data_IF_654910029996
#
_entry.id   IF_654910029996
#
_cell.length_a   1.000
_cell.length_b   1.000
_cell.length_c   1.000
_cell.angle_alpha   90.00
_cell.angle_beta   90.00
_cell.angle_gamma   90.00
#
_symmetry.space_group_name_H-M   'P 1'
#
loop_
_entity.id
_entity.type
_entity.pdbx_description
1 polymer ?
#
# COMPACT_ATOMS: atom_id res chain seq x y z
N UNK A 1 12.40 -0.52 2.23
CA UNK A 1 12.28 -0.17 1.23
C UNK A 1 10.69 -0.42 1.45
N UNK A 2 9.47 0.79 1.84
CA UNK A 2 8.20 0.31 2.30
C UNK A 2 7.50 0.53 0.95
N UNK A 3 7.25 -0.31 0.33
CA UNK A 3 6.93 -0.41 -1.36
C UNK A 3 4.95 -0.83 -0.71
N UNK A 4 4.19 0.14 0.25
CA UNK A 4 3.03 -0.12 0.73
C UNK A 4 2.08 0.40 -0.54
N UNK A 5 2.71 -0.39 -1.86
CA UNK A 5 1.60 0.11 -3.07
C UNK A 5 0.20 -1.00 -3.19
N UNK A 6 0.34 -1.84 -2.59
CA UNK A 6 -1.19 -2.32 -2.34
C UNK A 6 -2.54 -1.95 -1.87
N UNK A 7 -2.48 -0.92 -1.11
CA UNK A 7 -3.91 -0.28 -1.06
C UNK A 7 -3.77 0.84 -2.17
N UNK A 8 -2.75 1.47 -3.06
CA UNK A 8 -3.03 2.32 -3.83
C UNK A 8 -3.62 1.56 -5.16
N UNK A 9 -3.08 0.55 -5.46
CA UNK A 9 -3.12 -0.69 -6.54
C UNK A 9 -4.92 -0.60 -6.71
N UNK A 10 -4.98 -1.20 -5.70
CA UNK A 10 -6.05 -1.10 -5.81
C UNK A 10 -7.34 -0.15 -6.04
N UNK A 11 -6.89 1.29 -5.59
CA UNK A 11 -7.63 2.29 -5.92
C UNK A 11 -7.48 2.49 -7.50
N UNK A 12 -6.23 2.28 -7.87
CA UNK A 12 -6.11 2.93 -9.30
C UNK A 12 -6.12 1.94 -10.26
N UNK A 13 -6.26 0.23 -9.45
CA UNK A 13 -6.45 -0.58 -10.51
C UNK A 13 -8.28 -0.03 -11.10
N UNK A 14 -9.21 0.52 -10.48
CA UNK A 14 -10.42 0.52 -10.98
C UNK A 14 -10.36 1.78 -12.79
N UNK A 15 -9.39 3.19 -12.19
CA UNK A 15 -9.15 3.99 -13.17
C UNK A 15 -8.61 3.25 -14.16
N UNK A 16 -7.44 2.29 -14.13
CA UNK A 16 -6.57 1.39 -15.54
C UNK A 16 -7.81 0.75 -16.19
N UNK A 17 -8.65 0.05 -15.71
CA UNK A 17 -9.58 -0.87 -16.35
C UNK A 17 -10.41 0.11 -16.86
N UNK A 18 -11.09 1.77 -16.48
CA UNK A 18 -11.77 2.57 -16.92
C UNK A 18 -11.04 3.18 -18.34
N UNK A 19 -9.78 3.49 -18.34
CA UNK A 19 -8.74 3.74 -19.11
C UNK A 19 -8.79 3.19 -20.41
N UNK A 20 -8.75 1.22 -19.81
CA UNK A 20 -9.04 0.68 -20.78
C UNK A 20 -9.79 0.35 -21.68
N UNK A 21 -11.42 0.46 -20.96
CA UNK A 21 -12.75 0.59 -21.74
C UNK A 21 -12.96 2.34 -22.45
N UNK A 22 -12.39 3.06 -22.02
CA UNK A 22 -12.25 4.36 -22.61
C UNK A 22 -11.59 4.13 -24.37
N UNK A 23 -10.48 3.44 -24.46
CA UNK A 23 -10.04 2.96 -25.56
C UNK A 23 -10.69 1.95 -26.19
N UNK A 24 -11.55 1.72 -25.86
CA UNK A 24 -12.85 1.01 -27.12
C UNK A 24 -12.56 -0.82 -26.59
N UNK A 25 -12.07 -0.83 -26.11
CA UNK A 25 -12.19 -2.35 -25.42
C UNK A 25 -12.87 -2.99 -24.44
N UNK A 26 -14.45 -3.09 -24.81
CA UNK A 26 -15.42 -3.62 -24.08
C UNK A 26 -15.69 -5.24 -23.35
N UNK A 27 -15.06 -6.25 -24.16
CA UNK A 27 -15.15 -7.01 -23.44
C UNK A 27 -14.38 -7.98 -22.67
N UNK A 28 -15.13 -8.25 -21.15
CA UNK A 28 -14.70 -8.31 -20.28
C UNK A 28 -12.75 -9.50 -19.78
N UNK A 29 -12.75 -9.93 -20.97
CA UNK A 29 -12.14 -10.92 -21.12
C UNK A 29 -10.57 -10.43 -21.53
N UNK A 30 -11.10 -9.72 -22.94
CA UNK A 30 -9.97 -8.42 -23.25
C UNK A 30 -9.01 -7.51 -22.63
N UNK A 31 -10.66 -6.51 -21.63
CA UNK A 31 -10.01 -5.79 -20.51
C UNK A 31 -9.41 -6.38 -19.30
N UNK A 32 -9.42 -7.93 -18.84
CA UNK A 32 -8.25 -8.65 -17.89
C UNK A 32 -7.20 -8.76 -18.60
N UNK A 33 -7.10 -9.02 -20.02
CA UNK A 33 -5.92 -9.28 -20.43
C UNK A 33 -5.30 -8.16 -21.27
N UNK A 34 -5.61 -7.08 -21.35
CA UNK A 34 -5.07 -5.99 -21.35
C UNK A 34 -4.47 -5.46 -20.10
N UNK A 35 -5.02 -5.08 -19.03
CA UNK A 35 -4.70 -5.15 -18.03
C UNK A 35 -3.54 -5.57 -17.38
N UNK A 36 -3.59 -6.97 -17.52
CA UNK A 36 -2.30 -8.00 -17.07
C UNK A 36 -1.45 -7.57 -18.02
N UNK A 37 -1.19 -7.46 -19.34
CA UNK A 37 -0.12 -7.23 -20.08
C UNK A 37 0.62 -5.69 -19.62
N UNK A 38 -0.39 -5.01 -19.31
CA UNK A 38 -0.18 -3.60 -19.10
C UNK A 38 0.87 -3.54 -17.64
N UNK A 39 0.27 -4.18 -16.97
CA UNK A 39 1.26 -4.60 -15.45
C UNK A 39 2.05 -5.21 -15.38
N UNK A 40 2.35 -6.48 -16.36
CA UNK A 40 3.40 -6.92 -16.49
C UNK A 40 4.70 -5.86 -16.97
N UNK A 41 4.42 -4.98 -18.20
CA UNK A 41 5.56 -4.09 -18.53
C UNK A 41 5.51 -3.13 -17.31
N UNK A 42 4.73 -2.65 -16.69
CA UNK A 42 4.87 -1.69 -15.45
C UNK A 42 5.75 -2.33 -14.77
N UNK A 43 5.81 -3.45 -14.16
CA UNK A 43 6.46 -4.10 -13.65
C UNK A 43 7.96 -4.04 -13.96
N UNK A 44 8.16 -4.51 -15.31
CA UNK A 44 9.58 -4.88 -15.94
C UNK A 44 10.14 -3.29 -15.65
N UNK A 45 9.54 -2.21 -16.14
CA UNK A 45 9.71 -0.72 -16.30
C UNK A 45 10.04 -0.64 -14.60
N UNK A 46 9.75 -1.04 -13.40
CA UNK A 46 9.43 -0.36 -12.34
C UNK A 46 11.08 -1.11 -11.69
N UNK A 47 11.41 -2.51 -12.08
CA UNK A 47 12.21 -3.16 -11.72
C UNK A 47 13.51 -2.79 -12.59
N UNK A 48 13.46 -2.05 -13.36
CA UNK A 48 14.53 -1.14 -13.73
C UNK A 48 15.08 -0.24 -13.58
N UNK A 49 14.48 0.80 -13.30
CA UNK A 49 14.39 1.47 -12.43
C UNK A 49 14.61 1.88 -11.31
N UNK A 50 14.28 0.97 -10.03
CA UNK A 50 14.71 0.05 -8.88
C UNK A 50 16.02 -0.13 -9.15
N UNK A 51 16.53 -0.75 -9.55
CA UNK A 51 18.15 -1.34 -10.40
C UNK A 51 18.93 -0.73 -10.84
N UNK A 52 18.28 0.94 -11.09
CA UNK A 52 19.16 1.79 -12.00
C UNK A 52 19.43 2.82 -10.24
N UNK A 53 17.97 2.86 -10.05
CA UNK A 53 18.71 3.97 -8.63
C UNK A 53 19.13 2.93 -7.29
N UNK A 54 18.61 1.93 -7.50
CA UNK A 54 19.92 1.06 -6.61
C UNK A 54 21.35 1.16 -6.71
N UNK A 55 21.90 0.74 -7.87
CA UNK A 55 23.32 1.04 -7.98
C UNK A 55 23.71 2.14 -7.93
N UNK A 56 22.81 3.42 -8.49
CA UNK A 56 23.41 4.64 -7.98
C UNK A 56 23.67 5.08 -6.64
N UNK A 57 22.60 4.60 -5.93
CA UNK A 57 22.77 4.59 -3.92
C UNK A 57 23.94 3.53 -4.13
N UNK A 58 24.73 2.89 -4.41
CA UNK A 58 25.23 1.79 -4.09
C UNK A 58 26.69 2.83 -4.27
N UNK A 59 26.94 3.18 -5.15
CA UNK A 59 27.91 3.51 -5.66
C UNK A 59 28.22 4.99 -5.45
N UNK A 60 27.05 5.64 -4.60
CA UNK A 60 27.88 7.48 -4.01
C UNK A 60 27.70 7.06 -2.40
N UNK A 61 27.58 5.76 -2.04
CA UNK A 61 27.73 5.31 -0.38
C UNK A 61 29.44 5.45 -0.27
N UNK A 62 30.32 5.62 -1.15
CA UNK A 62 31.73 6.18 -0.69
C UNK A 62 32.30 7.57 -0.92
N UNK A 63 31.18 8.52 -1.51
CA UNK A 63 31.70 9.51 -1.39
C UNK A 63 30.55 10.45 -1.18
N UNK A 64 29.42 10.24 -0.47
CA UNK A 64 28.60 10.66 0.38
C UNK A 64 28.24 10.74 1.53
N UNK A 65 27.71 11.49 2.53
CA UNK A 65 27.28 10.89 3.86
C UNK A 65 25.96 10.28 3.80
N UNK A 66 25.73 9.44 4.51
CA UNK A 66 24.40 8.68 4.65
C UNK A 66 23.41 9.86 5.04
N UNK A 67 22.20 9.78 4.15
CA UNK A 67 21.07 10.96 4.61
C UNK A 67 20.04 10.19 5.23
N UNK A 68 19.57 11.14 6.18
CA UNK A 68 18.33 10.70 6.92
C UNK A 68 17.33 10.42 6.05
N UNK A 69 16.75 10.34 4.73
CA UNK A 69 15.53 10.18 4.00
C UNK A 69 16.08 10.07 2.53
N UNK A 70 15.41 9.43 1.89
CA UNK A 70 16.12 9.18 0.38
C UNK A 70 15.73 10.46 -0.81
N UNK A 71 14.80 11.36 -0.51
CA UNK A 71 14.64 12.65 -0.92
C UNK A 71 16.14 12.90 -0.81
N UNK A 72 16.86 13.25 0.09
CA UNK A 72 17.69 14.30 0.41
C UNK A 72 19.13 13.28 0.10
N UNK A 73 19.09 12.22 -0.27
CA UNK A 73 20.28 11.45 -0.32
C UNK A 73 20.42 11.83 -2.26
N UNK A 74 18.80 11.39 -2.74
CA UNK A 74 18.50 11.84 -4.19
C UNK A 74 19.25 13.40 -4.83
N UNK A 75 19.10 14.36 -3.57
CA UNK A 75 19.34 15.52 -3.94
C UNK A 75 21.20 15.74 -3.88
N UNK A 76 21.60 15.00 -3.01
CA UNK A 76 23.07 15.04 -3.22
C UNK A 76 23.63 14.30 -3.79
N UNK A 77 23.19 13.20 -4.91
CA UNK A 77 24.15 12.40 -5.88
C UNK A 77 23.79 13.11 -6.97
N UNK A 78 22.37 14.17 -6.94
CA UNK A 78 22.06 15.19 -8.16
C UNK A 78 23.16 15.91 -8.34
N UNK A 79 23.65 16.72 -7.03
CA UNK A 79 24.24 17.71 -7.11
C UNK A 79 25.51 17.59 -7.12
N UNK A 80 25.99 16.22 -7.05
CA UNK A 80 27.43 16.20 -6.73
C UNK A 80 28.18 15.69 -8.07
N UNK A 81 27.18 15.01 -9.20
CA UNK A 81 27.54 13.92 -10.18
C UNK A 81 26.84 15.15 -11.44
N UNK A 82 25.45 16.43 -11.09
CA UNK A 82 25.43 17.00 -12.04
C UNK A 82 25.27 18.45 -11.93
N UNK A 83 25.93 18.67 -10.71
CA UNK A 83 25.61 19.80 -10.25
C UNK A 83 24.60 20.84 -9.63
N UNK A 84 24.20 21.99 -10.38
CA UNK A 84 23.32 22.97 -10.13
C UNK A 84 21.93 22.40 -11.22
N UNK A 85 22.20 22.25 -11.88
CA UNK A 85 21.42 21.72 -13.32
C UNK A 85 20.95 20.17 -12.93
N UNK A 86 21.58 19.78 -12.13
CA UNK A 86 20.63 17.83 -11.63
C UNK A 86 20.01 18.66 -10.73
N UNK A 87 20.06 19.50 -9.38
CA UNK A 87 19.20 19.52 -8.95
C UNK A 87 17.74 20.34 -9.66
N UNK A 88 18.09 20.99 -10.19
CA UNK A 88 16.83 21.93 -10.99
C UNK A 88 16.01 20.33 -12.02
N UNK A 89 16.73 19.80 -12.62
CA UNK A 89 16.16 18.30 -13.32
C UNK A 89 15.60 17.53 -12.28
N UNK A 90 16.21 17.46 -11.30
CA UNK A 90 15.24 16.69 -10.17
C UNK A 90 14.09 16.99 -9.01
N UNK A 91 14.53 18.46 -9.23
CA UNK A 91 13.13 19.13 -8.54
C UNK A 91 11.71 19.22 -9.71
N UNK A 92 12.07 19.33 -10.99
CA UNK A 92 11.30 19.58 -12.05
C UNK A 92 10.84 18.18 -12.18
N UNK A 93 11.30 16.64 -12.10
CA UNK A 93 10.98 15.26 -12.33
C UNK A 93 10.37 15.24 -10.77
N UNK A 94 10.66 15.18 -9.75
CA UNK A 94 9.76 15.05 -8.60
C UNK A 94 8.40 15.92 -8.62
N UNK A 95 8.47 17.09 -8.62
CA UNK A 95 7.73 18.01 -8.65
C UNK A 95 6.23 17.61 -9.79
N UNK A 96 6.38 17.33 -11.18
CA UNK A 96 5.85 16.53 -12.11
C UNK A 96 5.26 14.77 -11.59
N UNK A 97 5.87 14.04 -11.01
CA UNK A 97 5.65 13.17 -10.37
C UNK A 97 4.77 13.05 -9.43
N UNK A 98 4.88 13.75 -8.44
CA UNK A 98 4.12 14.31 -6.73
C UNK A 98 2.64 14.54 -7.49
N UNK A 99 3.00 15.55 -8.14
CA UNK A 99 1.65 15.97 -8.71
C UNK A 99 0.91 15.17 -9.25
N UNK A 100 1.42 14.53 -10.18
CA UNK A 100 0.31 13.38 -11.12
C UNK A 100 -0.19 12.47 -10.19
N UNK A 101 0.60 12.06 -9.25
CA UNK A 101 -0.10 11.47 -7.70
C UNK A 101 -1.34 11.90 -7.34
N UNK A 102 -0.54 12.95 -6.43
CA UNK A 102 -1.28 13.75 -5.74
C UNK A 102 -2.98 13.57 -6.22
N UNK A 103 -2.96 14.17 -7.67
CA UNK A 103 -4.31 14.81 -8.67
C UNK A 103 -5.37 13.28 -8.71
N UNK A 104 -4.28 12.32 -9.63
CA UNK A 104 -4.74 10.39 -9.37
C UNK A 104 -5.37 10.14 -8.21
N UNK A 105 -4.57 10.33 -6.93
CA UNK A 105 -5.30 10.26 -5.39
C UNK A 105 -6.48 10.98 -5.11
N UNK A 106 -6.22 12.19 -5.55
CA UNK A 106 -7.59 12.97 -5.06
C UNK A 106 -9.37 12.41 -5.88
N UNK A 107 -8.64 12.38 -7.38
CA UNK A 107 -9.77 11.98 -7.97
C UNK A 107 -10.18 10.48 -7.87
N UNK A 108 -9.27 9.99 -7.37
CA UNK A 108 -10.08 8.50 -7.03
C UNK A 108 -10.43 8.36 -5.66
N UNK A 109 -10.23 8.95 -4.27
CA UNK A 109 -10.60 9.24 -3.62
C UNK A 109 -12.10 10.41 -3.46
N UNK A 110 -12.33 11.19 -4.60
CA UNK A 110 -13.11 11.67 -4.41
C UNK A 110 -14.45 11.02 -5.19
N UNK A 111 -14.57 10.35 -6.41
CA UNK A 111 -15.22 9.73 -6.86
C UNK A 111 -15.69 8.34 -5.98
N UNK A 112 -14.57 7.59 -4.98
CA UNK A 112 -15.01 6.63 -4.19
C UNK A 112 -16.05 7.57 -3.39
N UNK A 113 -15.44 8.24 -2.64
CA UNK A 113 -16.51 8.54 -1.44
C UNK A 113 -18.24 9.24 -2.55
N UNK A 114 -18.05 9.66 -3.58
CA UNK A 114 -19.77 10.14 -4.42
C UNK A 114 -20.28 9.19 -4.58
N UNK A 115 -19.86 7.72 -5.03
CA UNK A 115 -20.12 6.50 -4.89
C UNK A 115 -20.85 6.19 -3.91
N UNK A 116 -19.81 6.19 -2.64
CA UNK A 116 -20.53 5.30 -1.46
C UNK A 116 -21.78 6.33 -0.42
N UNK A 117 -21.61 7.96 -1.02
CA UNK A 117 -22.59 8.70 0.09
C UNK A 117 -22.85 9.31 -1.30
N UNK A 118 -23.99 8.39 -2.05
CA UNK A 118 -24.92 9.36 -3.33
C UNK A 118 -25.78 10.57 -2.83
N UNK A 119 -26.00 10.61 -1.13
CA UNK A 119 -27.20 11.84 -0.41
C UNK A 119 -25.84 12.68 -0.56
N UNK A 120 -24.30 12.64 -0.07
CA UNK A 120 -23.39 13.66 0.51
C UNK A 120 -23.39 14.79 -0.66
N UNK A 121 -21.74 14.98 -0.43
CA UNK A 121 -21.46 16.35 -0.88
C UNK A 121 -20.89 15.78 -2.30
N UNK A 122 -20.94 16.99 -3.38
CA UNK A 122 -20.89 16.51 -5.09
C UNK A 122 -19.25 16.55 -4.83
N UNK A 123 -18.69 15.64 -6.17
CA UNK A 123 -17.37 15.15 -6.32
C UNK A 123 -15.92 16.43 -5.98
N UNK A 124 -16.55 17.61 -6.73
CA UNK A 124 -15.47 18.81 -6.54
C UNK A 124 -15.82 19.16 -5.17
N UNK A 125 -16.57 18.85 -4.26
CA UNK A 125 -16.74 19.12 -2.86
C UNK A 125 -15.76 18.01 -2.32
N UNK A 126 -15.90 16.84 -2.27
CA UNK A 126 -14.69 16.12 -1.97
C UNK A 126 -13.46 16.18 -2.42
N UNK A 127 -13.31 16.79 -3.94
CA UNK A 127 -11.83 16.70 -4.32
C UNK A 127 -11.30 18.03 -3.33
N UNK A 128 -12.06 19.30 -3.20
CA UNK A 128 -11.25 20.12 -2.41
C UNK A 128 -11.17 19.89 -1.25
N UNK A 129 -12.08 19.03 -0.15
CA UNK A 129 -11.71 18.50 1.40
C UNK A 129 -10.60 17.62 1.56
N UNK A 130 -10.16 17.03 0.17
CA UNK A 130 -9.13 16.09 0.38
C UNK A 130 -7.79 16.80 -0.28
N UNK A 131 -7.84 17.91 -0.65
CA UNK A 131 -7.19 18.72 -1.63
C UNK A 131 -6.07 19.30 0.04
N UNK A 132 -7.54 20.39 0.44
CA UNK A 132 -7.21 21.04 1.98
C UNK A 132 -6.85 20.12 2.85
N UNK A 133 -6.94 18.77 3.75
CA UNK A 133 -6.70 17.67 4.73
C UNK A 133 -5.14 17.52 3.64
N UNK A 134 -4.96 17.50 2.27
CA UNK A 134 -3.66 17.08 2.15
C UNK A 134 -2.70 18.12 2.26
N UNK A 135 -2.82 19.40 1.95
CA UNK A 135 -2.30 20.88 2.21
C UNK A 135 -1.67 21.15 4.19
N UNK A 136 -2.75 21.03 4.46
CA UNK A 136 -2.28 20.57 6.19
C UNK A 136 -1.96 20.12 6.39
N UNK A 137 -1.78 18.43 5.91
CA UNK A 137 -0.52 17.73 6.12
C UNK A 137 0.55 17.64 5.63
N UNK A 138 0.72 18.68 4.50
CA UNK A 138 1.58 18.24 3.59
C UNK A 138 3.00 19.57 5.05
N UNK A 139 1.98 20.46 5.49
CA UNK A 139 3.16 21.52 6.68
C UNK A 139 4.00 21.03 8.08
N UNK A 140 3.54 19.56 8.42
CA UNK A 140 3.80 18.49 9.16
C UNK A 140 5.51 18.29 8.68
N UNK A 141 5.80 18.31 7.64
CA UNK A 141 6.77 17.74 7.13
C UNK A 141 7.08 16.48 6.67
N UNK A 142 8.01 16.04 5.91
CA UNK A 142 8.07 14.82 5.23
C UNK A 142 8.47 13.56 6.32
N UNK A 143 8.99 14.21 7.18
CA UNK A 143 9.48 12.66 8.37
C UNK A 143 8.45 12.83 9.23
N UNK A 144 7.68 14.12 9.94
CA UNK A 144 6.13 13.57 10.41
C UNK A 144 5.28 12.75 9.86
N UNK A 145 4.93 13.23 8.63
CA UNK A 145 4.44 12.63 7.86
C UNK A 145 4.28 10.86 7.20
N UNK A 146 5.63 10.43 7.50
CA UNK A 146 5.96 9.22 7.56
C UNK A 146 5.86 8.55 8.63
N UNK A 147 6.57 9.40 9.93
CA UNK A 147 6.26 8.71 11.43
C UNK A 147 4.68 8.28 11.94
N UNK A 148 3.52 9.40 11.44
CA UNK A 148 2.84 9.45 11.76
C UNK A 148 1.91 7.83 10.84
N UNK A 149 2.16 8.55 9.36
CA UNK A 149 1.36 7.40 8.64
C UNK A 149 1.85 5.75 8.40
N UNK A 150 2.44 5.69 9.12
CA UNK A 150 3.56 4.55 9.01
C UNK A 150 2.54 3.06 9.84
N UNK A 151 2.01 3.67 11.00
CA UNK A 151 1.17 2.42 12.25
C UNK A 151 0.00 2.38 10.95
N UNK A 152 -0.71 3.45 10.25
CA UNK A 152 -1.90 3.55 9.86
C UNK A 152 -1.42 2.20 8.32
N UNK A 153 -0.29 2.62 7.51
CA UNK A 153 -0.12 1.74 6.85
C UNK A 153 -0.19 -0.10 7.33
N UNK A 154 1.25 -0.09 7.99
CA UNK A 154 0.94 -1.18 8.68
C UNK A 154 -0.22 -2.18 9.05
N UNK A 155 -1.26 -0.73 9.77
CA UNK A 155 -2.29 -1.81 10.18
C UNK A 155 -3.47 -2.44 8.90
N UNK A 156 -3.05 -1.74 7.37
CA UNK A 156 -4.03 -1.73 6.51
C UNK A 156 -3.61 -2.65 5.28
N UNK A 157 -2.09 -2.76 5.53
CA UNK A 157 -1.61 -3.73 4.36
C UNK A 157 -1.70 -5.10 4.69
N UNK A 158 -1.64 -5.69 5.66
CA UNK A 158 -1.90 -7.07 5.94
C UNK A 158 -3.61 -7.87 5.29
N UNK A 159 -4.33 -6.94 5.83
CA UNK A 159 -5.68 -6.64 5.61
C UNK A 159 -5.88 -6.61 3.98
N UNK A 160 -5.00 -5.61 3.23
CA UNK A 160 -5.54 -5.35 2.09
C UNK A 160 -4.79 -6.71 1.18
N UNK A 161 -3.47 -7.20 1.41
CA UNK A 161 -3.14 -8.54 0.92
C UNK A 161 -3.61 -9.62 0.63
N UNK A 162 -4.37 -9.97 2.07
CA UNK A 162 -5.44 -10.68 2.46
C UNK A 162 -6.63 -10.81 1.80
N UNK A 163 -7.18 -9.62 1.29
CA UNK A 163 -8.19 -9.43 0.58
C UNK A 163 -8.18 -9.78 -1.17
N UNK A 164 -7.13 -9.33 -1.41
CA UNK A 164 -6.62 -9.76 -2.65
C UNK A 164 -6.30 -11.04 -2.95
N UNK A 165 -5.90 -11.79 -2.15
CA UNK A 165 -5.25 -12.90 -2.03
C UNK A 165 -6.69 -14.00 -1.71
N UNK A 166 -7.46 -13.82 -1.41
CA UNK A 166 -9.00 -14.19 -1.17
C UNK A 166 -9.84 -14.11 -2.32
N UNK A 167 -9.75 -12.95 -2.78
CA UNK A 167 -10.33 -12.54 -4.05
C UNK A 167 -10.00 -13.63 -5.24
N UNK A 168 -8.18 -13.58 -5.47
CA UNK A 168 -7.82 -14.28 -6.57
C UNK A 168 -7.87 -16.27 -6.44
N UNK A 169 -8.28 -16.71 -5.28
CA UNK A 169 -8.55 -17.72 -4.59
C UNK A 169 -10.07 -17.93 -4.68
N UNK A 170 -10.90 -17.11 -5.05
CA UNK A 170 -12.50 -17.09 -4.31
C UNK A 170 -13.26 -18.11 -5.30
N UNK A 171 -12.62 -18.46 -6.62
CA UNK A 171 -13.03 -19.48 -7.05
C UNK A 171 -13.13 -20.64 -7.29
N UNK A 172 -12.07 -21.28 -5.88
CA UNK A 172 -12.07 -22.36 -5.46
C UNK A 172 -12.59 -22.42 -4.01
N UNK A 173 -13.62 -21.91 -3.84
CA UNK A 173 -14.44 -21.85 -2.41
C UNK A 173 -15.43 -20.82 -2.67
N UNK A 174 -16.19 -20.53 -3.67
CA UNK A 174 -16.91 -20.21 -4.10
C UNK A 174 -17.50 -18.79 -3.74
N UNK A 175 -16.57 -18.09 -3.20
CA UNK A 175 -16.35 -16.51 -2.80
C UNK A 175 -17.26 -16.33 -0.88
N UNK A 176 -16.77 -17.92 -0.50
CA UNK A 176 -18.12 -18.10 0.69
C UNK A 176 -17.91 -17.03 1.68
N UNK A 177 -18.32 -16.27 2.12
CA UNK A 177 -18.50 -15.35 3.45
C UNK A 177 -17.64 -16.15 4.57
N UNK A 178 -17.96 -17.36 5.34
CA UNK A 178 -17.21 -18.17 6.03
C UNK A 178 -15.81 -18.12 6.27
N UNK A 179 -15.35 -18.20 4.47
CA UNK A 179 -13.80 -18.23 4.82
C UNK A 179 -13.22 -16.95 4.86
N UNK A 180 -13.87 -15.94 4.29
CA UNK A 180 -13.59 -14.48 4.58
C UNK A 180 -13.65 -13.78 5.81
N UNK A 181 -14.53 -14.27 6.59
CA UNK A 181 -14.93 -13.65 7.78
C UNK A 181 -13.68 -14.38 8.94
N UNK A 182 -13.41 -15.57 8.56
CA UNK A 182 -11.98 -16.23 9.53
C UNK A 182 -11.15 -15.69 9.23
N UNK A 183 -10.43 -15.62 7.92
CA UNK A 183 -9.18 -15.37 7.42
C UNK A 183 -9.09 -13.58 7.78
N UNK A 184 -10.10 -12.78 7.51
CA UNK A 184 -10.21 -11.27 7.85
C UNK A 184 -9.73 -11.01 9.58
N UNK A 185 -10.87 -11.82 10.23
CA UNK A 185 -10.95 -11.67 11.76
C UNK A 185 -8.58 -12.50 12.15
N UNK A 186 -8.31 -13.51 11.93
CA UNK A 186 -7.28 -13.63 12.20
C UNK A 186 -6.43 -12.65 11.85
N UNK A 187 -6.21 -12.05 10.14
CA UNK A 187 -5.52 -10.74 9.73
C UNK A 187 -6.11 -9.70 10.58
N UNK A 188 -7.00 -9.50 11.18
CA UNK A 188 -7.26 -7.87 12.14
C UNK A 188 -6.36 -7.96 13.29
N UNK A 189 -6.11 -9.59 13.78
CA UNK A 189 -5.60 -9.63 15.05
C UNK A 189 -4.17 -9.24 14.93
N UNK A 190 -3.29 -9.60 14.02
CA UNK A 190 -1.80 -9.79 13.27
C UNK A 190 -1.83 -7.84 13.32
N UNK A 191 -2.71 -7.31 12.41
CA UNK A 191 -2.63 -6.40 11.77
C UNK A 191 -2.70 -5.24 12.95
N UNK A 192 -3.57 -5.19 13.74
CA UNK A 192 -3.36 -4.29 15.40
C UNK A 192 -2.20 -4.38 15.97
N UNK A 193 -1.30 -5.69 16.01
CA UNK A 193 -0.48 -6.03 16.71
C UNK A 193 0.50 -5.08 15.98
N UNK A 194 0.62 -5.45 14.40
CA UNK A 194 1.94 -4.90 13.59
C UNK A 194 1.34 -3.34 13.93
N UNK A 195 0.30 -2.77 13.55
CA UNK A 195 0.38 -1.10 14.22
C UNK A 195 0.37 -0.54 15.47
N UNK A 196 0.62 -1.28 16.80
CA UNK A 196 0.89 -1.03 18.37
C UNK A 196 2.57 -0.92 18.05
N UNK A 197 3.02 -1.92 17.68
CA UNK A 197 4.47 -1.85 17.27
C UNK A 197 5.25 -0.62 16.57
N UNK A 198 4.12 -0.23 15.55
CA UNK A 198 4.61 0.34 14.50
C UNK A 198 4.69 2.25 14.84
N UNK A 199 3.93 2.27 16.13
CA UNK A 199 3.51 3.43 16.87
C UNK A 199 4.99 4.36 17.28
N UNK A 200 4.65 6.00 16.90
CA UNK A 200 5.73 6.80 17.21
C UNK A 200 6.05 6.60 19.27
N UNK A 201 7.32 6.68 19.23
CA UNK A 201 7.50 6.58 20.51
C UNK A 201 7.00 6.73 21.89
N UNK A 202 6.70 7.70 21.13
CA UNK A 202 5.62 8.66 22.72
C UNK A 202 4.33 8.27 22.81
N UNK A 203 3.77 7.55 21.94
CA UNK A 203 2.36 6.20 21.98
C UNK A 203 2.82 5.12 22.68
N UNK A 204 3.89 4.63 22.00
CA UNK A 204 4.08 3.23 22.42
C UNK A 204 4.94 2.75 23.97
N UNK A 205 5.42 3.85 23.98
CA UNK A 205 6.30 4.21 25.67
C UNK A 205 5.04 4.01 26.89
N UNK A 206 3.75 4.77 26.10
CA UNK A 206 2.78 4.93 27.40
C UNK A 206 1.63 3.31 27.43
N UNK A 207 1.81 2.59 25.99
CA UNK A 207 0.65 1.37 26.45
C UNK A 207 1.46 -0.10 26.62
N UNK A 208 2.92 0.20 26.99
CA UNK A 208 3.94 -0.63 27.61
C UNK A 208 4.15 -1.67 26.18
N UNK A 209 4.22 -1.08 25.09
CA UNK A 209 4.77 -1.69 23.80
C UNK A 209 5.52 -2.76 23.55
N UNK A 210 6.84 -2.18 24.55
CA UNK A 210 7.95 -3.57 24.76
C UNK A 210 7.24 -4.81 25.51
N UNK A 211 5.95 -4.74 25.77
CA UNK A 211 5.77 -6.30 26.19
C UNK A 211 4.98 -6.97 25.04
N UNK A 212 4.07 -5.94 24.49
CA UNK A 212 3.38 -6.03 23.12
C UNK A 212 4.37 -6.88 22.22
N UNK A 213 5.56 -6.45 22.14
CA UNK A 213 6.91 -6.67 20.62
C UNK A 213 7.35 -8.12 21.35
N UNK A 214 7.84 -8.09 23.03
CA UNK A 214 7.84 -9.55 23.51
C UNK A 214 7.01 -10.89 23.06
N UNK A 215 6.34 -10.79 23.26
CA UNK A 215 4.60 -11.39 22.61
C UNK A 215 4.77 -11.60 21.64
N UNK A 216 4.94 -11.01 20.42
CA UNK A 216 4.55 -10.93 19.36
C UNK A 216 5.86 -12.06 19.22
N UNK A 217 7.20 -11.16 19.24
CA UNK A 217 8.47 -11.69 18.90
C UNK A 217 8.24 -13.72 19.26
N UNK A 218 8.00 -13.99 20.93
CA UNK A 218 7.80 -15.30 21.25
C UNK A 218 6.64 -16.04 19.90
N UNK A 219 5.20 -15.70 20.01
CA UNK A 219 3.94 -16.08 19.36
C UNK A 219 3.92 -16.26 18.11
N UNK A 220 4.73 -14.78 17.41
CA UNK A 220 4.56 -14.55 15.66
C UNK A 220 5.15 -15.18 14.95
N UNK A 221 5.70 -15.76 14.01
CA UNK A 221 7.02 -16.72 13.48
C UNK A 221 6.94 -15.94 12.46
N UNK A 222 8.35 -14.67 12.00
CA UNK A 222 8.77 -14.12 10.88
C UNK A 222 8.23 -12.51 11.51
N UNK A 223 7.57 -12.64 12.70
CA UNK A 223 6.96 -10.64 13.13
C UNK A 223 8.68 -9.80 13.11
N UNK A 224 9.94 -10.45 13.15
CA UNK A 224 11.13 -9.56 13.05
C UNK A 224 11.19 -9.57 11.37
N UNK A 225 10.51 -9.96 10.19
CA UNK A 225 10.71 -9.41 9.29
C UNK A 225 9.74 -8.89 8.75
N UNK A 226 8.48 -8.10 9.64
CA UNK A 226 7.31 -7.30 9.52
C UNK A 226 6.14 -8.26 8.17
N UNK A 227 6.43 -9.72 8.91
CA UNK A 227 5.41 -10.78 7.94
C UNK A 227 4.82 -11.55 9.08
N UNK A 228 4.63 -11.18 10.38
CA UNK A 228 4.33 -11.85 11.29
C UNK A 228 2.67 -11.83 11.38
N UNK A 229 1.57 -11.67 10.32
CA UNK A 229 0.18 -11.50 10.08
C UNK A 229 0.12 -12.80 9.21
N UNK A 230 1.17 -13.52 8.27
CA UNK A 230 1.07 -14.44 7.60
C UNK A 230 0.85 -15.50 8.03
N UNK A 231 1.17 -15.68 9.26
CA UNK A 231 0.64 -16.90 9.97
C UNK A 231 -0.48 -16.87 10.47
N UNK A 232 -1.35 -16.40 11.21
CA UNK A 232 -2.30 -16.14 12.02
C UNK A 232 -3.46 -16.01 10.58
N UNK A 233 -3.01 -15.59 9.38
CA UNK A 233 -4.04 -15.36 7.73
C UNK A 233 -3.84 -16.43 7.45
N UNK A 234 -3.14 -17.41 7.21
CA UNK A 234 -2.98 -18.64 6.98
C UNK A 234 -4.12 -19.95 7.81
N UNK A 235 -3.52 -19.73 9.45
CA UNK A 235 -4.29 -20.21 9.95
C UNK A 235 -5.85 -20.04 10.17
N UNK A 236 -6.17 -18.86 9.86
CA UNK A 236 -7.61 -18.51 9.39
C UNK A 236 -8.32 -18.92 8.38
N UNK A 237 -7.38 -18.96 7.04
CA UNK A 237 -7.82 -19.53 5.67
C UNK A 237 -7.95 -21.42 6.01
N UNK A 238 -7.15 -21.40 6.82
CA UNK A 238 -7.51 -22.95 7.08
C UNK A 238 -8.83 -23.72 8.00
N UNK A 239 -8.87 -22.92 8.56
CA UNK A 239 -10.14 -22.69 9.35
C UNK A 239 -11.41 -22.92 8.68
N UNK A 240 -11.47 -21.39 7.94
CA UNK A 240 -12.54 -20.80 6.55
C UNK A 240 -12.67 -22.00 5.96
N UNK A 241 -11.64 -22.83 5.33
CA UNK A 241 -11.85 -23.75 4.80
C UNK A 241 -12.14 -24.77 5.11
N UNK A 242 -11.83 -25.42 6.35
CA UNK A 242 -12.24 -26.45 7.08
C UNK A 242 -14.32 -26.53 7.10
N UNK A 243 -14.41 -25.30 7.56
CA UNK A 243 -15.82 -24.97 8.34
C UNK A 243 -16.61 -24.69 6.82
N UNK A 244 -16.35 -24.41 5.59
CA UNK A 244 -17.22 -24.27 3.71
C UNK A 244 -16.90 -25.90 3.79
N UNK A 245 -15.81 -26.42 3.89
CA UNK A 245 -16.29 -28.29 3.53
C UNK A 245 -16.89 -29.09 4.56
N UNK A 246 -16.92 -28.94 5.52
CA UNK A 246 -18.18 -29.56 6.71
C UNK A 246 -19.53 -28.78 6.65
N UNK A 247 -19.43 -27.35 6.08
CA UNK A 247 -20.85 -27.02 6.06
C UNK A 247 -21.58 -27.47 4.56
N UNK A 248 -20.95 -27.48 3.41
CA UNK A 248 -20.71 -28.09 2.50
C UNK A 248 -21.49 -29.63 2.28
N UNK A 249 -21.12 -30.21 3.20
CA UNK A 249 -21.87 -31.50 3.42
C UNK A 249 -22.83 -32.07 4.54
N UNK A 250 -23.39 -30.88 4.74
CA UNK A 250 -24.82 -30.99 5.73
C UNK A 250 -25.87 -30.38 4.71
N UNK A 251 -25.62 -29.55 3.72
CA UNK A 251 -26.70 -29.19 2.95
C UNK A 251 -27.06 -30.16 1.56
N UNK A 252 -26.50 -31.49 1.90
CA UNK A 252 -26.29 -32.21 0.34
C UNK A 252 -27.15 -33.50 1.34
#
# INVERSE_FOLDING_TARGET
CNTMGALASRAFGIIVVQVIRDLGVEEPSAVAGSTVRAGIFSCLFMALIYIAVTLAGTQSRGVLEASENGGTALAQIAQHYLGTAGLFILAATVTLACLKTAVGLITSCAETFTALFPKGPTYRTWAVIFSLISLLLANLGLNAIIAYSLPVLMFLYPLSIALIALALLGKFFGHDRTVYCWTMGFTLIAAIYDFVVALPAGVYNTINGDAIKAFGAAYLPFAKLGLGWVCPTLVGAAIGLILHFTRGKKAA
#
